data_IF_086537979985
#
_entry.id   IF_086537979985
#
_cell.length_a   1.000
_cell.length_b   1.000
_cell.length_c   1.000
_cell.angle_alpha   90.00
_cell.angle_beta   90.00
_cell.angle_gamma   90.00
#
_symmetry.space_group_name_H-M   'P 1'
#
loop_
_entity.id
_entity.type
_entity.pdbx_description
1 polymer ?
#
# COMPACT_ATOMS: atom_id res chain seq x y z
N UNK A 1 -5.78 -18.10 10.65
CA UNK A 1 -5.00 -17.79 10.87
C UNK A 1 -5.69 -17.15 12.35
N UNK A 2 -5.22 -17.41 13.49
CA UNK A 2 -5.66 -17.14 15.02
C UNK A 2 -6.78 -15.85 15.08
N UNK A 3 -6.68 -15.06 14.39
CA UNK A 3 -8.09 -13.94 13.94
C UNK A 3 -8.85 -14.18 13.31
N UNK A 4 -8.95 -15.54 12.45
CA UNK A 4 -10.09 -16.04 11.86
C UNK A 4 -11.45 -16.10 12.97
N UNK A 5 -11.23 -17.03 13.63
CA UNK A 5 -12.13 -16.84 15.03
C UNK A 5 -13.56 -15.03 15.17
N UNK A 6 -12.24 -14.41 14.46
CA UNK A 6 -13.13 -13.38 15.70
C UNK A 6 -13.24 -11.96 14.66
N UNK A 7 -12.81 -12.01 13.50
CA UNK A 7 -12.81 -10.77 12.84
C UNK A 7 -13.38 -11.87 11.45
N UNK A 8 -14.57 -11.04 11.06
CA UNK A 8 -15.40 -11.07 9.81
C UNK A 8 -14.07 -10.50 8.77
N UNK A 9 -13.97 -11.38 7.16
CA UNK A 9 -13.43 -11.42 6.35
C UNK A 9 -13.91 -10.21 5.61
N UNK A 10 -14.59 -9.01 5.94
CA UNK A 10 -14.78 -7.42 5.46
C UNK A 10 -14.18 -6.51 6.39
N UNK A 11 -13.99 -7.07 8.03
CA UNK A 11 -12.93 -6.22 8.68
C UNK A 11 -11.86 -6.41 8.86
N UNK A 12 -11.38 -7.47 7.90
CA UNK A 12 -9.72 -8.06 7.79
C UNK A 12 -9.08 -7.18 6.69
N UNK A 13 -10.23 -6.74 5.54
CA UNK A 13 -9.48 -6.25 4.35
C UNK A 13 -9.81 -4.59 5.12
N UNK A 14 -10.54 -4.29 5.59
CA UNK A 14 -10.91 -3.21 5.90
C UNK A 14 -10.02 -2.24 6.73
N UNK A 15 -9.51 -3.48 8.13
CA UNK A 15 -8.38 -3.09 8.42
C UNK A 15 -7.02 -3.02 7.85
N UNK A 16 -6.95 -3.66 6.71
CA UNK A 16 -5.67 -3.92 6.01
C UNK A 16 -5.25 -2.91 5.03
N UNK A 17 -6.56 -2.11 4.61
CA UNK A 17 -6.52 -0.67 3.63
C UNK A 17 -6.44 0.36 4.98
N UNK A 18 -7.07 0.27 5.63
CA UNK A 18 -6.63 1.04 6.78
C UNK A 18 -4.90 1.67 7.11
N UNK A 19 -4.58 -0.04 7.54
CA UNK A 19 -3.17 -0.15 7.83
C UNK A 19 -2.25 0.87 6.80
N UNK A 20 -2.83 -0.05 5.66
CA UNK A 20 -1.41 0.16 4.26
C UNK A 20 -1.55 1.43 3.92
N UNK A 21 -2.63 2.36 3.65
CA UNK A 21 -2.97 3.65 3.63
C UNK A 21 -1.60 4.61 4.58
N UNK A 22 -1.98 4.13 6.14
CA UNK A 22 -1.53 5.03 7.15
C UNK A 22 0.85 4.62 7.28
N UNK A 23 0.72 3.07 6.40
CA UNK A 23 1.90 2.94 6.78
C UNK A 23 2.46 3.48 5.23
N UNK A 24 1.73 3.83 4.41
CA UNK A 24 2.44 4.47 2.97
C UNK A 24 2.92 5.67 3.58
N UNK A 25 1.36 6.76 4.04
CA UNK A 25 2.10 7.78 4.35
C UNK A 25 2.73 8.15 5.26
N UNK A 26 3.33 7.60 6.26
CA UNK A 26 4.51 7.55 7.61
C UNK A 26 5.90 7.16 7.32
N UNK A 27 5.56 6.05 6.16
CA UNK A 27 7.01 5.49 6.17
C UNK A 27 8.09 5.85 6.23
N UNK A 28 9.40 5.78 6.95
CA UNK A 28 10.31 6.37 7.12
C UNK A 28 11.30 6.22 5.89
N UNK A 29 12.10 7.65 5.38
CA UNK A 29 12.62 7.74 4.09
C UNK A 29 13.50 6.40 3.43
N UNK A 30 14.17 5.93 4.54
CA UNK A 30 15.52 5.39 4.02
C UNK A 30 15.23 3.84 3.37
N UNK A 31 14.23 3.71 3.54
CA UNK A 31 13.81 2.20 3.12
C UNK A 31 12.87 2.53 1.54
N UNK A 32 13.06 3.58 1.32
CA UNK A 32 11.71 3.90 0.20
C UNK A 32 11.89 4.82 -0.64
N UNK A 33 12.70 5.72 -0.03
CA UNK A 33 13.71 7.26 -1.11
C UNK A 33 13.12 7.47 -2.47
N UNK A 34 12.66 6.15 -3.30
CA UNK A 34 12.28 6.36 -4.68
C UNK A 34 10.68 6.34 -4.91
N UNK A 35 10.50 6.37 -3.53
CA UNK A 35 8.86 6.99 -3.93
C UNK A 35 8.44 8.08 -3.25
N UNK A 36 7.26 8.81 -4.03
CA UNK A 36 6.85 10.01 -3.31
C UNK A 36 6.17 10.25 -1.99
N UNK A 37 6.79 10.70 -0.60
CA UNK A 37 6.45 11.20 0.30
C UNK A 37 5.41 11.79 0.66
N UNK A 38 4.46 11.78 1.42
CA UNK A 38 3.43 13.11 1.42
C UNK A 38 2.59 13.48 0.73
N UNK A 39 2.62 12.49 0.00
CA UNK A 39 1.32 12.83 -1.25
C UNK A 39 0.77 11.71 -1.17
N UNK A 40 -0.91 12.38 -1.58
CA UNK A 40 -1.83 11.77 -1.42
C UNK A 40 -1.96 10.69 -2.64
N UNK A 41 -1.62 10.87 -3.59
CA UNK A 41 -1.67 9.56 -4.71
C UNK A 41 -1.52 8.17 -4.55
N UNK A 42 0.05 8.31 -3.90
CA UNK A 42 0.67 6.87 -3.24
C UNK A 42 -0.51 6.44 -2.01
N UNK A 43 -1.00 7.49 -1.34
CA UNK A 43 -2.31 6.29 -0.08
C UNK A 43 -3.34 6.04 -1.15
N UNK A 44 -4.22 6.43 -2.11
CA UNK A 44 -5.21 6.44 -2.39
C UNK A 44 -4.73 5.03 -3.83
N UNK A 45 -3.66 5.17 -4.16
CA UNK A 45 -3.21 3.93 -4.85
C UNK A 45 -3.05 2.82 -4.06
N UNK A 46 -2.18 2.61 -2.94
CA UNK A 46 -2.34 1.51 -2.15
C UNK A 46 -3.24 1.03 -1.32
N UNK A 47 -4.26 2.05 -1.06
CA UNK A 47 -5.30 1.75 -0.53
C UNK A 47 -6.67 0.94 -1.78
N UNK A 48 -6.46 1.39 -2.85
CA UNK A 48 -7.12 0.91 -3.50
C UNK A 48 -6.45 -0.54 -4.65
N UNK A 49 -5.03 -0.53 -4.23
CA UNK A 49 -4.68 -1.88 -4.42
C UNK A 49 -4.56 -2.72 -3.31
N UNK A 50 -4.94 -2.62 -2.56
CA UNK A 50 -4.70 -3.39 -1.14
C UNK A 50 -6.23 -3.74 -1.02
N UNK A 51 -7.09 -3.29 -1.60
CA UNK A 51 -8.46 -3.58 -1.69
C UNK A 51 -8.85 -4.62 -2.54
N UNK A 52 -8.07 -4.16 -3.54
CA UNK A 52 -8.45 -5.57 -4.87
C UNK A 52 -8.18 -6.83 -4.93
N UNK A 53 -6.51 -6.81 -4.23
CA UNK A 53 -5.53 -7.40 -4.43
C UNK A 53 -5.18 -8.16 -3.18
N UNK A 54 -6.19 -8.07 -1.73
CA UNK A 54 -6.23 -8.46 -0.37
C UNK A 54 -5.81 -9.28 -0.42
N UNK A 55 -5.81 -10.95 -1.17
CA UNK A 55 -5.83 -12.11 -0.99
C UNK A 55 -4.67 -12.70 -1.64
N UNK A 56 -4.13 -11.93 -2.50
CA UNK A 56 -2.53 -12.05 -2.99
C UNK A 56 -1.20 -11.88 -2.65
N UNK A 57 -0.80 -12.73 -1.72
CA UNK A 57 0.47 -12.55 -0.95
C UNK A 57 1.94 -11.45 -1.35
N UNK A 58 1.43 -11.58 -2.87
CA UNK A 58 2.62 -10.66 -3.59
C UNK A 58 2.08 -9.04 -3.97
N UNK A 59 0.84 -8.84 -3.27
CA UNK A 59 0.06 -7.35 -3.68
C UNK A 59 1.05 -6.40 -3.42
N UNK A 60 1.71 -6.31 -1.94
CA UNK A 60 2.45 -5.12 -1.75
C UNK A 60 3.49 -5.21 -2.66
N UNK A 61 4.89 -6.11 -2.59
CA UNK A 61 5.71 -5.73 -3.62
C UNK A 61 5.35 -4.98 -5.05
N UNK A 62 4.53 -5.98 -5.81
CA UNK A 62 4.00 -5.35 -6.81
C UNK A 62 3.46 -3.68 -7.08
N UNK A 63 2.64 -3.46 -6.12
CA UNK A 63 2.02 -1.89 -5.64
C UNK A 63 3.11 -1.45 -5.51
N UNK A 64 4.46 -1.34 -4.96
CA UNK A 64 5.35 -0.87 -4.57
C UNK A 64 6.43 -0.54 -5.85
N UNK A 65 6.52 -1.33 -6.62
CA UNK A 65 7.18 -0.96 -8.49
C UNK A 65 6.39 -0.44 -9.01
N UNK A 66 5.33 -0.81 -8.87
CA UNK A 66 4.10 0.50 -10.03
C UNK A 66 4.40 1.89 -9.41
N UNK A 67 4.72 2.08 -7.91
CA UNK A 67 4.85 3.33 -7.31
C UNK A 67 6.28 3.61 -7.64
N UNK A 68 7.58 2.65 -7.76
CA UNK A 68 8.73 3.39 -8.16
C UNK A 68 8.81 3.63 -9.66
N UNK A 69 8.03 2.69 -10.46
CA UNK A 69 8.08 3.46 -11.84
C UNK A 69 7.35 4.11 -12.75
N UNK A 70 6.03 4.90 -11.27
CA UNK A 70 5.14 5.97 -11.79
C UNK A 70 6.42 6.95 -11.13
N UNK A 71 7.20 7.18 -9.91
CA UNK A 71 8.43 7.93 -9.83
C UNK A 71 9.01 8.47 -9.87
N UNK A 72 9.98 7.45 -11.00
CA UNK A 72 10.84 7.85 -12.25
C UNK A 72 10.48 8.27 -13.13
N UNK A 73 9.29 8.15 -13.51
CA UNK A 73 8.57 8.71 -14.88
C UNK A 73 8.39 10.17 -14.68
N UNK A 74 8.04 10.69 -13.55
CA UNK A 74 7.26 11.88 -12.84
C UNK A 74 8.75 13.06 -12.79
N UNK A 75 9.88 11.49 -12.15
CA UNK A 75 11.74 12.74 -12.19
C UNK A 75 11.90 12.43 -13.13
N UNK A 76 11.87 12.33 -14.65
CA UNK A 76 12.21 12.45 -15.65
C UNK A 76 11.84 13.57 -16.59
N UNK A 77 10.81 13.99 -15.97
CA UNK A 77 10.08 15.00 -16.71
C UNK A 77 11.23 16.70 -16.22
#
# INVERSE_FOLDING_TARGET
>A
MFLDKYLSYNNKVLISVICSGFWIYFRTSDCYNLIPRLHIFPILFVMSWSYLNYYEPLFLPIGLLVLIAYANFFKKK
#
